data_IF_360103114587
#
_entry.id   IF_360103114587
#
_cell.length_a   1.000
_cell.length_b   1.000
_cell.length_c   1.000
_cell.angle_alpha   90.00
_cell.angle_beta   90.00
_cell.angle_gamma   90.00
#
_symmetry.space_group_name_H-M   'P 1'
#
loop_
_entity.id
_entity.type
_entity.pdbx_description
1 polymer ?
#
# COMPACT_ATOMS: atom_id res chain seq x y z
N UNK A 1 34.36 -14.44 46.16
CA UNK A 1 33.27 -15.82 45.37
C UNK A 1 32.01 -15.32 45.13
N UNK A 2 31.23 -14.75 46.31
CA UNK A 2 30.20 -14.83 46.28
C UNK A 2 29.55 -13.57 45.21
N UNK A 3 30.09 -12.62 45.00
CA UNK A 3 29.60 -11.12 44.66
C UNK A 3 29.74 -11.52 43.14
N UNK A 4 30.48 -11.94 42.73
CA UNK A 4 30.70 -12.02 40.95
C UNK A 4 29.92 -12.93 40.66
N UNK A 5 29.11 -14.51 41.68
CA UNK A 5 27.94 -15.13 40.98
C UNK A 5 26.84 -14.49 41.32
N UNK A 6 27.06 -13.62 42.13
CA UNK A 6 25.23 -12.58 42.31
C UNK A 6 25.48 -11.82 40.96
N UNK A 7 26.00 -11.21 40.69
CA UNK A 7 26.51 -10.52 39.53
C UNK A 7 26.02 -11.35 38.14
N UNK A 8 26.21 -12.49 37.89
CA UNK A 8 26.30 -13.40 36.83
C UNK A 8 24.96 -13.73 37.10
N UNK A 9 23.95 -14.02 37.95
CA UNK A 9 23.10 -14.35 38.37
C UNK A 9 21.79 -13.39 37.79
N UNK A 10 22.27 -12.33 38.13
CA UNK A 10 21.29 -10.98 37.95
C UNK A 10 21.32 -10.44 36.64
N UNK A 11 22.86 -10.55 36.05
CA UNK A 11 22.72 -10.44 34.68
C UNK A 11 21.71 -11.86 33.90
N UNK A 12 21.98 -12.95 34.44
CA UNK A 12 21.30 -13.75 33.34
C UNK A 12 19.74 -13.85 33.56
N UNK A 13 19.10 -13.32 34.66
CA UNK A 13 17.90 -13.21 34.65
C UNK A 13 17.55 -11.63 33.96
N UNK A 14 18.06 -10.43 33.92
CA UNK A 14 17.55 -9.52 33.18
C UNK A 14 17.19 -10.48 31.56
N UNK A 15 18.45 -11.11 30.95
CA UNK A 15 18.14 -11.36 29.60
C UNK A 15 17.47 -12.17 29.65
N UNK A 16 16.73 -13.21 30.71
CA UNK A 16 16.22 -13.88 30.38
C UNK A 16 14.40 -13.10 29.99
N UNK A 17 14.08 -12.39 30.82
CA UNK A 17 13.22 -11.56 31.26
C UNK A 17 13.23 -10.70 30.02
N UNK A 18 14.08 -10.15 28.84
CA UNK A 18 13.98 -9.24 27.81
C UNK A 18 14.18 -10.56 26.55
N UNK A 19 13.90 -11.27 26.97
CA UNK A 19 14.27 -12.94 25.87
C UNK A 19 12.45 -12.89 26.11
N UNK A 20 12.30 -13.35 27.52
CA UNK A 20 10.41 -13.46 27.49
C UNK A 20 9.69 -12.48 26.98
N UNK A 21 10.16 -10.96 27.37
CA UNK A 21 8.77 -9.75 26.76
C UNK A 21 9.16 -10.39 24.96
N UNK A 22 10.24 -10.08 24.29
CA UNK A 22 10.54 -10.31 23.03
C UNK A 22 9.41 -11.02 22.68
N UNK A 23 9.54 -12.42 22.82
CA UNK A 23 8.83 -13.90 22.52
C UNK A 23 6.95 -13.13 22.67
N UNK A 24 6.70 -12.75 23.83
CA UNK A 24 5.64 -12.13 24.09
C UNK A 24 4.57 -10.89 23.32
N UNK A 25 5.73 -9.94 22.83
CA UNK A 25 5.42 -8.62 22.00
C UNK A 25 5.58 -9.54 20.41
N UNK A 26 6.50 -10.73 19.92
CA UNK A 26 6.32 -10.70 18.67
C UNK A 26 4.99 -11.98 18.61
N UNK A 27 4.63 -12.98 19.95
CA UNK A 27 3.17 -13.41 19.82
C UNK A 27 2.50 -12.74 19.40
N UNK A 28 1.98 -11.90 20.24
CA UNK A 28 1.08 -11.00 20.36
C UNK A 28 0.74 -10.36 18.89
N UNK A 29 2.18 -9.94 18.46
CA UNK A 29 2.06 -9.40 17.09
C UNK A 29 1.78 -10.01 15.89
N UNK A 30 1.66 -11.44 16.14
CA UNK A 30 1.74 -12.90 15.22
C UNK A 30 0.36 -13.55 15.52
N UNK A 31 -0.38 -12.90 16.51
CA UNK A 31 -1.78 -13.52 16.74
C UNK A 31 -3.25 -12.66 16.29
N UNK A 32 -2.94 -11.94 15.27
CA UNK A 32 -4.26 -11.49 14.74
C UNK A 32 -4.31 -12.13 13.25
N UNK A 33 -4.94 -13.53 13.06
CA UNK A 33 -5.43 -14.03 11.61
C UNK A 33 -6.15 -12.46 10.76
N UNK A 34 -5.59 -12.57 10.10
CA UNK A 34 -6.53 -11.45 8.96
C UNK A 34 -8.17 -12.21 8.96
N UNK A 35 -9.13 -11.71 9.77
CA UNK A 35 -10.30 -12.12 9.19
C UNK A 35 -10.06 -11.26 8.08
N UNK A 36 -10.44 -12.19 6.91
CA UNK A 36 -10.58 -11.70 5.58
C UNK A 36 -11.39 -10.77 5.80
N UNK A 37 -12.29 -10.18 6.29
CA UNK A 37 -13.53 -9.21 5.57
C UNK A 37 -13.33 -9.17 4.06
N UNK A 38 -13.80 -9.44 3.53
CA UNK A 38 -13.90 -9.57 2.22
C UNK A 38 -13.74 -8.04 1.95
N UNK A 39 -12.77 -7.02 1.87
CA UNK A 39 -12.51 -5.76 1.27
C UNK A 39 -13.55 -5.53 -0.28
N UNK A 40 -14.47 -5.32 -0.09
CA UNK A 40 -14.32 -4.57 -1.60
C UNK A 40 -13.80 -3.63 -2.16
N UNK A 41 -12.84 -3.96 -3.43
CA UNK A 41 -12.03 -2.90 -4.49
C UNK A 41 -13.25 -3.11 -5.79
N UNK A 42 -13.66 -2.22 -5.93
CA UNK A 42 -14.26 -1.52 -7.32
C UNK A 42 -13.23 -2.38 -8.45
N UNK A 43 -14.15 -2.65 -9.32
CA UNK A 43 -14.00 -2.83 -10.65
C UNK A 43 -14.09 -2.62 -12.01
N UNK A 44 -14.47 -1.50 -11.67
CA UNK A 44 -15.28 -0.37 -12.48
C UNK A 44 -15.30 0.82 -11.62
N UNK A 45 -14.84 1.99 -12.24
CA UNK A 45 -15.11 3.29 -11.96
C UNK A 45 -15.89 3.93 -12.99
N UNK A 46 -16.87 4.78 -12.80
CA UNK A 46 -17.38 5.91 -13.76
C UNK A 46 -17.00 6.80 -13.92
N UNK A 47 -16.86 7.12 -15.36
CA UNK A 47 -15.26 8.37 -15.40
C UNK A 47 -15.72 9.69 -15.07
N UNK A 48 -17.26 9.52 -15.48
CA UNK A 48 -18.19 10.57 -15.32
C UNK A 48 -17.96 11.44 -13.60
N UNK A 49 -17.88 10.34 -12.90
CA UNK A 49 -17.91 10.99 -11.33
C UNK A 49 -16.56 11.70 -10.87
N UNK A 50 -15.66 11.94 -11.73
CA UNK A 50 -14.79 12.52 -12.03
C UNK A 50 -14.64 13.37 -13.73
N UNK A 51 -15.12 14.32 -13.13
CA UNK A 51 -15.29 15.29 -14.58
C UNK A 51 -14.22 16.48 -14.90
N UNK A 52 -13.56 16.68 -14.14
CA UNK A 52 -12.38 17.44 -14.01
C UNK A 52 -11.19 16.50 -14.70
N UNK A 53 -10.99 15.21 -14.65
CA UNK A 53 -10.26 14.29 -15.27
C UNK A 53 -10.25 13.65 -16.66
N UNK A 54 -9.31 14.61 -17.25
CA UNK A 54 -9.22 13.73 -18.91
C UNK A 54 -7.98 13.05 -19.39
N UNK A 55 -7.15 12.72 -18.04
CA UNK A 55 -5.70 11.61 -17.98
C UNK A 55 -6.40 10.75 -18.66
N UNK A 56 -5.69 10.34 -19.20
CA UNK A 56 -5.97 8.44 -20.50
C UNK A 56 -5.91 7.40 -18.49
N UNK A 57 -5.69 8.07 -17.33
CA UNK A 57 -5.38 6.65 -16.30
C UNK A 57 -5.69 7.97 -15.13
N UNK A 58 -6.42 7.35 -14.12
CA UNK A 58 -6.57 7.77 -13.04
C UNK A 58 -6.41 7.03 -11.61
N UNK A 59 -5.26 7.39 -10.83
CA UNK A 59 -5.10 7.16 -9.05
C UNK A 59 -6.28 7.55 -8.81
N UNK A 60 -7.15 6.49 -8.54
CA UNK A 60 -8.54 7.40 -6.89
C UNK A 60 -7.76 6.63 -5.94
N UNK A 61 -7.66 7.71 -4.81
CA UNK A 61 -7.55 7.22 -3.62
C UNK A 61 -8.28 7.68 -2.51
N UNK A 62 -8.89 6.39 -2.05
CA UNK A 62 -10.25 6.42 -0.93
C UNK A 62 -9.56 6.71 0.57
N UNK A 63 -9.87 7.69 1.09
CA UNK A 63 -9.19 8.21 2.30
C UNK A 63 -10.41 8.60 3.54
N UNK A 64 -9.97 9.06 4.30
CA UNK A 64 -10.89 9.06 5.83
C UNK A 64 -9.80 10.34 6.32
N UNK A 65 -10.47 11.49 7.31
CA UNK A 65 -9.69 12.47 8.13
C UNK A 65 -9.13 11.66 9.10
N UNK A 66 -9.87 10.62 9.87
CA UNK A 66 -9.38 9.70 10.41
C UNK A 66 -8.04 8.96 10.47
N UNK A 67 -8.31 8.56 9.24
CA UNK A 67 -6.90 7.31 8.76
C UNK A 67 -5.47 8.02 8.60
N UNK A 68 -4.70 7.16 9.92
CA UNK A 68 -3.45 8.10 10.07
C UNK A 68 -2.44 7.14 9.40
N UNK A 69 -2.86 6.59 8.25
CA UNK A 69 -1.71 6.10 7.03
C UNK A 69 -2.38 6.67 5.74
N UNK A 70 -3.13 7.17 5.91
CA UNK A 70 -3.50 7.83 4.07
C UNK A 70 -3.04 9.19 3.80
N UNK A 71 -2.40 9.98 4.47
CA UNK A 71 -1.70 10.77 4.11
C UNK A 71 -0.28 10.58 3.37
N UNK A 72 0.24 9.36 3.80
CA UNK A 72 1.83 8.72 3.56
C UNK A 72 1.13 7.87 2.00
N UNK A 73 -0.12 7.34 1.60
CA UNK A 73 -0.07 6.83 0.98
C UNK A 73 -1.01 8.01 0.02
N UNK A 74 -1.23 9.04 0.01
CA UNK A 74 -1.61 10.39 -0.63
C UNK A 74 -0.47 10.87 -1.14
N UNK A 75 0.99 11.03 -0.22
CA UNK A 75 1.60 11.99 -0.61
C UNK A 75 2.86 10.84 -1.44
N UNK A 76 2.72 9.51 -1.82
CA UNK A 76 3.69 8.57 -2.57
C UNK A 76 2.78 8.74 -3.93
N UNK A 77 1.66 8.53 -3.72
CA UNK A 77 0.50 9.14 -5.12
C UNK A 77 0.72 10.01 -6.14
N UNK A 78 0.89 11.24 -5.15
CA UNK A 78 1.30 12.57 -5.69
C UNK A 78 2.01 12.57 -6.71
N UNK A 79 3.52 11.91 -6.82
CA UNK A 79 4.40 11.69 -7.54
C UNK A 79 4.18 11.17 -8.87
N UNK A 80 3.03 10.35 -8.99
CA UNK A 80 2.71 9.90 -10.27
C UNK A 80 2.12 10.60 -10.64
N UNK A 81 1.49 11.88 -10.58
CA UNK A 81 0.68 13.26 -11.43
C UNK A 81 1.16 13.57 -12.58
N UNK A 82 1.08 13.67 -13.69
CA UNK A 82 1.40 13.87 -15.05
C UNK A 82 -0.19 14.02 -16.12
N UNK A 83 0.66 14.40 -17.16
CA UNK A 83 -0.45 14.65 -18.28
C UNK A 83 -1.59 13.41 -18.81
N UNK A 84 -0.98 12.20 -18.48
CA UNK A 84 -1.12 11.06 -18.76
C UNK A 84 -1.86 10.82 -17.27
N UNK A 85 -1.56 10.71 -16.17
CA UNK A 85 -2.31 10.49 -14.94
C UNK A 85 -2.54 11.06 -14.16
N UNK A 86 -3.96 10.99 -13.81
CA UNK A 86 -4.60 12.05 -12.95
C UNK A 86 -4.07 11.45 -11.46
N UNK A 87 -4.21 11.95 -10.47
CA UNK A 87 -4.57 11.75 -8.59
C UNK A 87 -5.27 12.02 -7.99
N UNK A 88 -6.13 11.81 -7.62
CA UNK A 88 -7.10 12.66 -6.50
C UNK A 88 -7.26 11.57 -5.39
N UNK A 89 -7.60 12.28 -4.40
CA UNK A 89 -7.45 12.34 -2.74
C UNK A 89 -9.55 12.31 -2.86
N UNK A 90 -9.83 11.47 -2.54
CA UNK A 90 -11.64 11.37 -2.06
C UNK A 90 -11.70 10.50 -1.21
N UNK A 91 -12.11 11.85 -0.27
CA UNK A 91 -12.02 12.08 1.21
C UNK A 91 -13.10 11.58 1.94
N UNK A 92 -13.59 11.00 2.52
CA UNK A 92 -14.94 10.47 3.05
C UNK A 92 -15.67 11.73 3.19
N UNK A 93 -15.45 12.64 3.75
CA UNK A 93 -16.30 13.51 4.55
C UNK A 93 -16.80 14.75 3.13
N UNK A 94 -15.67 15.06 2.27
CA UNK A 94 -16.17 15.42 1.09
C UNK A 94 -17.05 14.71 0.43
N UNK A 95 -16.83 13.60 -0.30
CA UNK A 95 -17.03 13.05 -1.22
C UNK A 95 -17.52 11.48 -0.51
N UNK A 96 -18.51 11.44 0.51
CA UNK A 96 -19.17 10.05 1.05
C UNK A 96 -19.91 9.25 0.09
N UNK A 97 -20.37 10.29 -0.91
CA UNK A 97 -21.30 9.64 -2.10
C UNK A 97 -20.56 8.49 -2.70
N UNK A 98 -19.30 8.82 -2.96
CA UNK A 98 -18.00 7.65 -3.97
C UNK A 98 -17.85 6.79 -2.81
N UNK A 99 -17.97 6.86 -2.09
CA UNK A 99 -17.32 5.35 -1.01
C UNK A 99 -18.55 4.46 -0.91
N UNK A 100 -19.68 4.99 -0.97
CA UNK A 100 -20.78 4.51 -0.98
C UNK A 100 -21.16 3.59 -2.36
N UNK A 101 -20.84 4.76 -3.37
CA UNK A 101 -21.27 4.21 -4.60
C UNK A 101 -20.41 3.13 -5.32
N UNK A 102 -19.10 3.34 -4.82
CA UNK A 102 -17.74 2.12 -4.80
C UNK A 102 -18.02 0.86 -4.10
N UNK A 103 -18.73 1.33 -2.74
CA UNK A 103 -18.72 0.39 -1.47
C UNK A 103 -17.48 0.29 -0.96
N UNK A 104 -16.76 0.93 -0.61
CA UNK A 104 -15.54 0.98 -0.11
C UNK A 104 -15.59 1.04 1.30
N UNK A 105 -15.46 -0.11 1.92
CA UNK A 105 -15.17 0.02 3.46
C UNK A 105 -14.14 -0.19 4.11
N UNK A 106 -12.90 -0.14 3.62
CA UNK A 106 -11.66 0.23 4.10
C UNK A 106 -11.24 1.75 3.52
N UNK A 107 -10.31 2.28 4.42
CA UNK A 107 -9.15 3.43 3.69
C UNK A 107 -7.92 3.14 4.84
N UNK A 108 -6.98 3.60 3.64
CA UNK A 108 -6.81 3.71 2.86
C UNK A 108 -7.44 2.64 1.52
N UNK A 109 -8.01 3.12 0.41
CA UNK A 109 -8.35 2.32 -0.89
C UNK A 109 -7.52 2.62 -1.96
N UNK A 110 -6.67 2.40 -2.67
CA UNK A 110 -5.61 2.74 -3.68
C UNK A 110 -6.25 2.19 -5.15
N UNK A 111 -7.05 2.65 -6.16
CA UNK A 111 -7.43 2.11 -7.35
C UNK A 111 -6.89 2.68 -8.95
N UNK A 112 -6.23 2.28 -9.64
CA UNK A 112 -5.46 2.53 -10.81
C UNK A 112 -6.85 1.85 -12.13
N UNK A 113 -7.26 2.92 -12.80
CA UNK A 113 -8.22 3.03 -13.86
C UNK A 113 -7.74 3.68 -15.19
N UNK A 114 -8.42 2.75 -16.10
CA UNK A 114 -7.90 3.40 -17.68
C UNK A 114 -8.73 4.32 -17.90
N UNK A 115 -8.42 4.81 -19.18
CA UNK A 115 -9.97 5.75 -19.21
C UNK A 115 -11.14 5.78 -19.50
N UNK A 116 -11.37 4.05 -19.41
CA UNK A 116 -12.85 3.62 -19.44
C UNK A 116 -13.44 3.16 -18.37
N UNK A 117 -12.74 3.84 -17.40
CA UNK A 117 -12.53 3.34 -15.59
C UNK A 117 -12.62 1.57 -15.04
N UNK A 118 -11.88 1.58 -15.98
CA UNK A 118 -11.50 -0.16 -15.60
C UNK A 118 -10.75 0.05 -15.02
N UNK A 119 -10.85 -0.95 -13.93
CA UNK A 119 -9.69 -0.98 -12.47
C UNK A 119 -8.63 -1.68 -12.72
N UNK A 120 -7.43 -1.39 -12.89
CA UNK A 120 -6.52 -2.31 -13.71
C UNK A 120 -5.78 -2.75 -12.51
N UNK A 121 -5.82 -2.12 -11.60
CA UNK A 121 -4.87 -2.62 -10.28
C UNK A 121 -5.38 -2.10 -9.19
N UNK A 122 -5.16 -2.55 -8.08
CA UNK A 122 -5.57 -1.72 -6.17
C UNK A 122 -5.15 -1.91 -5.49
N UNK A 123 -4.76 -1.61 -4.45
CA UNK A 123 -4.22 -1.51 -2.93
C UNK A 123 -5.12 -0.97 -1.71
N UNK A 124 -4.69 -2.16 -0.93
CA UNK A 124 -6.24 -2.04 0.06
C UNK A 124 -5.01 -1.84 1.39
N UNK A 125 -5.09 -0.62 2.55
CA UNK A 125 -4.22 -0.18 3.43
C UNK A 125 -3.05 0.14 2.88
N UNK A 126 -2.01 0.74 3.57
CA UNK A 126 -0.63 0.61 3.03
C UNK A 126 -0.03 0.62 1.97
N UNK A 127 0.68 1.24 1.51
CA UNK A 127 1.66 0.36 0.18
C UNK A 127 2.75 1.22 -0.11
N UNK A 128 3.41 0.32 -0.47
CA UNK A 128 5.03 0.88 -0.59
C UNK A 128 5.14 1.81 -1.65
N UNK A 129 5.92 3.03 -1.91
CA UNK A 129 6.16 3.85 -3.51
C UNK A 129 6.69 2.90 -4.24
N UNK A 130 7.45 1.78 -4.70
CA UNK A 130 7.49 1.01 -5.78
C UNK A 130 6.88 0.15 -5.84
N UNK A 131 6.13 -0.38 -5.24
CA UNK A 131 4.87 -1.40 -5.54
C UNK A 131 3.52 -0.65 -6.47
N UNK A 132 3.66 0.31 -5.88
CA UNK A 132 2.65 1.55 -6.13
C UNK A 132 2.74 1.90 -7.91
N UNK A 133 4.43 2.65 -8.18
CA UNK A 133 4.71 3.16 -9.34
C UNK A 133 4.95 2.20 -9.78
N UNK A 134 5.78 1.04 -9.74
CA UNK A 134 5.61 -0.63 -10.66
C UNK A 134 4.30 -0.90 -11.39
N UNK A 135 2.89 -0.30 -10.32
CA UNK A 135 1.93 -1.31 -10.57
C UNK A 135 1.01 -0.39 -11.79
N UNK A 136 1.43 1.24 -11.78
CA UNK A 136 1.02 1.99 -12.54
C UNK A 136 2.05 2.22 -13.97
N UNK A 137 3.29 1.70 -13.40
CA UNK A 137 3.95 1.74 -14.86
C UNK A 137 3.34 0.43 -15.91
N UNK A 138 2.98 -1.19 -15.19
CA UNK A 138 2.75 -2.24 -15.92
C UNK A 138 1.60 -1.92 -16.14
N UNK A 139 0.41 -0.85 -15.63
CA UNK A 139 -0.84 -0.57 -16.49
C UNK A 139 -0.87 0.41 -17.58
N UNK A 140 0.36 1.13 -17.39
CA UNK A 140 0.46 2.02 -19.10
C UNK A 140 0.87 1.33 -19.90
N UNK A 141 1.88 0.59 -19.37
CA UNK A 141 2.96 -0.20 -20.60
C UNK A 141 3.30 -1.90 -19.74
N UNK A 142 2.17 -2.41 -20.32
CA UNK A 142 2.55 -4.03 -19.92
C UNK A 142 3.45 -4.76 -20.07
N UNK A 143 4.71 -5.32 -19.17
CA UNK A 143 5.63 -5.62 -19.13
C UNK A 143 6.66 -5.19 -19.28
N UNK A 144 6.61 -3.73 -18.67
CA UNK A 144 7.71 -2.61 -18.35
C UNK A 144 8.28 -2.96 -17.45
N UNK A 145 7.51 -3.69 -16.14
CA UNK A 145 8.06 -4.07 -14.57
C UNK A 145 8.95 -5.38 -14.79
N UNK A 146 9.94 -5.59 -14.87
CA UNK A 146 11.11 -6.70 -14.86
C UNK A 146 10.24 -7.55 -13.22
N UNK A 147 10.00 -8.84 -13.67
CA UNK A 147 10.21 -9.29 -11.88
C UNK A 147 11.13 -9.27 -11.33
N UNK A 148 11.32 -9.49 -10.18
CA UNK A 148 12.42 -9.50 -9.55
C UNK A 148 13.09 -10.96 -9.75
N UNK A 149 14.39 -10.54 -9.96
CA UNK A 149 15.55 -11.71 -10.23
C UNK A 149 15.64 -11.88 -11.59
N UNK A 150 15.40 -11.34 -12.69
CA UNK A 150 15.81 -11.11 -13.91
C UNK A 150 17.15 -10.33 -13.80
N UNK A 151 18.15 -10.66 -14.04
CA UNK A 151 19.44 -10.58 -13.86
C UNK A 151 19.27 -9.35 -15.24
N UNK A 152 20.40 -8.41 -15.67
CA UNK A 152 20.75 -7.92 -16.86
C UNK A 152 21.31 -8.62 -17.42
N UNK A 153 20.75 -9.82 -18.49
CA UNK A 153 21.61 -10.28 -19.69
C UNK A 153 22.01 -9.00 -20.56
N UNK A 154 23.23 -8.09 -20.40
CA UNK A 154 23.62 -7.44 -21.37
C UNK A 154 24.25 -8.16 -22.72
N UNK A 155 22.92 -7.73 -23.35
CA UNK A 155 23.30 -8.14 -24.80
C UNK A 155 24.41 -7.56 -25.33
N UNK A 156 25.92 -7.68 -24.98
CA UNK A 156 27.12 -7.58 -25.98
C UNK A 156 26.81 -7.95 -27.00
N UNK A 157 25.88 -6.88 -28.20
CA UNK A 157 25.92 -7.17 -29.15
C UNK A 157 27.45 -7.14 -29.93
N UNK A 158 28.04 -8.14 -30.17
CA UNK A 158 29.56 -7.62 -30.82
C UNK A 158 29.22 -7.53 -32.19
N UNK A 159 29.89 -6.08 -32.74
CA UNK A 159 30.05 -5.83 -34.11
C UNK A 159 31.35 -6.97 -34.50
#
# INVERSE_FOLDING_TARGET
>A
MDQDLTRLAVAAAIVLAALATSVVIRRRRASDPPTQVTRNVPSQLDRADFPEVDSPWLVAVFTSATCSTCADVVAKSRVLQSDDVAVLDIEYTARGDLHRRYAIDAVPTLVVADGDGQVRSAFLGPVTATDLWAAVAECREPGSVRAPGESCSGDNGAV
#
